data_IF_620336648982
#
_entry.id   IF_620336648982
#
_cell.length_a   1.000
_cell.length_b   1.000
_cell.length_c   1.000
_cell.angle_alpha   90.00
_cell.angle_beta   90.00
_cell.angle_gamma   90.00
#
_symmetry.space_group_name_H-M   'P 1'
#
loop_
_entity.id
_entity.type
_entity.pdbx_description
1 polymer ?
#
# COMPACT_ATOMS: atom_id res chain seq x y z
N UNK A 1 -37.93 64.56 0.34
CA UNK A 1 -39.55 65.61 0.69
C UNK A 1 -40.38 64.62 0.78
N UNK A 2 -40.18 63.18 1.47
CA UNK A 2 -40.78 63.90 3.21
C UNK A 2 -42.68 63.55 2.87
N UNK A 3 -43.40 62.92 3.07
CA UNK A 3 -44.26 62.91 3.87
C UNK A 3 -45.90 62.78 3.68
N UNK A 4 -46.96 62.68 4.30
CA UNK A 4 -47.16 61.74 5.04
C UNK A 4 -48.61 61.59 5.57
N UNK A 5 -49.18 60.16 5.87
CA UNK A 5 -50.18 59.96 6.53
C UNK A 5 -51.35 60.62 6.16
N UNK A 6 -52.56 59.20 6.25
CA UNK A 6 -53.63 59.53 7.57
C UNK A 6 -54.83 58.30 6.83
N UNK A 7 -54.96 57.31 7.98
CA UNK A 7 -55.96 56.98 8.65
C UNK A 7 -57.61 56.88 7.66
N UNK A 8 -58.15 55.71 8.05
CA UNK A 8 -58.72 54.77 9.13
C UNK A 8 -60.04 53.97 9.19
N UNK A 9 -60.07 52.94 8.72
CA UNK A 9 -61.41 52.07 9.47
C UNK A 9 -61.43 50.96 9.65
N UNK A 10 -61.84 50.33 10.44
CA UNK A 10 -62.49 48.57 10.74
C UNK A 10 -63.93 48.41 10.32
N UNK A 11 -63.87 47.37 10.04
CA UNK A 11 -65.13 46.49 10.12
C UNK A 11 -65.36 44.82 9.45
N UNK A 12 -65.09 44.43 9.92
CA UNK A 12 -65.31 42.48 10.19
C UNK A 12 -66.46 42.09 9.06
N UNK A 13 -66.13 41.14 8.21
CA UNK A 13 -67.42 40.18 7.60
C UNK A 13 -66.48 39.35 6.89
N UNK A 14 -66.82 37.71 8.12
CA UNK A 14 -66.33 36.86 7.60
C UNK A 14 -66.79 35.70 6.56
N UNK A 15 -66.15 35.44 5.20
CA UNK A 15 -66.70 34.16 4.98
C UNK A 15 -66.63 33.85 3.56
N UNK A 16 -65.98 32.15 3.29
CA UNK A 16 -65.79 31.86 2.37
C UNK A 16 -64.73 31.99 1.32
N UNK A 17 -63.54 31.77 1.43
CA UNK A 17 -63.16 31.30 0.35
C UNK A 17 -62.41 29.39 0.54
N UNK A 18 -62.49 28.81 -0.52
CA UNK A 18 -62.19 27.35 -0.44
C UNK A 18 -60.84 27.52 -0.23
N UNK A 19 -59.63 26.62 0.75
CA UNK A 19 -58.87 25.79 0.51
C UNK A 19 -58.37 24.99 -0.01
N UNK A 20 -57.90 24.89 -1.36
CA UNK A 20 -57.06 23.62 -1.69
C UNK A 20 -56.66 23.10 -1.03
N UNK A 21 -56.67 22.19 -0.66
CA UNK A 21 -55.95 20.48 0.14
C UNK A 21 -55.12 19.70 -0.59
N UNK A 22 -53.68 20.15 -0.96
CA UNK A 22 -52.99 19.31 -1.75
C UNK A 22 -52.21 18.47 -0.63
N UNK A 23 -52.24 17.15 -0.68
CA UNK A 23 -52.01 16.24 0.29
C UNK A 23 -50.80 16.54 1.31
N UNK A 24 -50.37 16.59 2.49
CA UNK A 24 -48.90 15.99 2.70
C UNK A 24 -48.76 15.02 2.62
N UNK A 25 -47.89 14.40 1.88
CA UNK A 25 -47.04 13.13 1.63
C UNK A 25 -45.54 13.31 2.01
N UNK A 26 -45.74 12.53 3.51
CA UNK A 26 -44.31 12.66 4.57
C UNK A 26 -43.22 12.10 3.48
N UNK A 27 -42.70 12.53 2.56
CA UNK A 27 -41.03 12.01 1.75
C UNK A 27 -40.32 12.38 3.10
N UNK A 28 -40.02 11.23 4.23
CA UNK A 28 -39.21 10.83 5.37
C UNK A 28 -38.05 10.66 4.54
N UNK A 29 -36.99 11.52 4.13
CA UNK A 29 -35.57 11.67 3.80
C UNK A 29 -35.06 10.77 5.28
N UNK A 30 -35.13 9.87 4.70
CA UNK A 30 -34.02 8.62 4.41
C UNK A 30 -32.44 8.97 4.29
N UNK A 31 -32.25 10.25 4.99
CA UNK A 31 -30.74 10.16 5.05
C UNK A 31 -29.98 8.51 5.15
N UNK A 32 -29.99 7.96 4.17
CA UNK A 32 -29.39 6.54 4.24
C UNK A 32 -27.44 7.12 4.78
N UNK A 33 -27.41 7.05 6.11
CA UNK A 33 -25.84 6.86 6.53
C UNK A 33 -25.68 5.67 6.07
N UNK A 34 -24.55 5.69 4.58
CA UNK A 34 -23.99 4.33 4.22
C UNK A 34 -23.10 3.99 5.84
N UNK A 35 -23.52 2.29 5.94
CA UNK A 35 -22.91 1.65 7.04
C UNK A 35 -21.44 2.52 6.67
N UNK A 36 -20.37 2.62 7.54
CA UNK A 36 -19.06 3.01 7.87
C UNK A 36 -18.68 1.82 7.79
N UNK A 37 -17.55 1.64 7.13
CA UNK A 37 -16.84 0.68 6.70
C UNK A 37 -15.98 -0.09 8.27
N UNK A 38 -16.73 -1.56 7.41
CA UNK A 38 -16.12 -2.22 9.35
C UNK A 38 -14.40 -2.43 9.68
N UNK A 39 -13.65 -1.29 9.03
CA UNK A 39 -12.35 -1.12 9.04
C UNK A 39 -12.31 0.32 9.22
N UNK A 40 -12.90 1.25 9.55
CA UNK A 40 -12.70 2.63 8.85
C UNK A 40 -11.67 3.39 10.18
N UNK A 41 -11.97 2.77 11.26
CA UNK A 41 -10.72 2.96 12.56
C UNK A 41 -8.96 2.27 11.76
N UNK A 42 -9.15 1.00 11.41
CA UNK A 42 -8.00 0.31 11.07
C UNK A 42 -7.23 1.27 9.39
N UNK A 43 -8.43 1.69 8.84
CA UNK A 43 -7.91 2.52 7.84
C UNK A 43 -7.20 3.63 8.09
N UNK A 44 -7.97 4.76 9.05
CA UNK A 44 -7.54 5.95 9.77
C UNK A 44 -5.66 5.65 10.50
N UNK A 45 -5.59 4.84 11.10
CA UNK A 45 -4.89 4.47 11.50
C UNK A 45 -3.78 4.13 10.59
N UNK A 46 -3.84 3.38 9.89
CA UNK A 46 -3.21 2.33 9.05
C UNK A 46 -2.19 3.64 8.13
N UNK A 47 -3.14 4.63 7.27
CA UNK A 47 -3.01 5.39 7.08
C UNK A 47 -1.96 6.41 7.66
N UNK A 48 -2.23 7.31 8.86
CA UNK A 48 -1.14 8.12 9.76
C UNK A 48 -0.24 6.99 10.08
N UNK A 49 -0.19 5.97 10.15
CA UNK A 49 1.16 5.29 10.25
C UNK A 49 2.13 5.53 9.28
N UNK A 50 1.57 5.26 8.51
CA UNK A 50 2.82 4.88 7.20
C UNK A 50 2.65 6.53 6.58
N UNK A 51 1.70 7.17 6.59
CA UNK A 51 2.47 8.75 6.63
C UNK A 51 3.43 9.06 6.99
N UNK A 52 2.92 9.06 8.57
CA UNK A 52 4.42 9.60 9.20
C UNK A 52 5.52 8.65 8.91
N UNK A 53 5.44 7.34 9.29
CA UNK A 53 7.04 6.61 8.55
C UNK A 53 7.51 6.83 7.15
N UNK A 54 6.37 7.18 6.08
CA UNK A 54 7.27 7.43 4.74
C UNK A 54 7.88 9.06 5.03
N UNK A 55 7.29 9.96 5.78
CA UNK A 55 7.72 11.48 6.17
C UNK A 55 9.56 11.15 6.62
N UNK A 56 9.46 9.82 7.59
CA UNK A 56 10.67 9.86 8.13
C UNK A 56 11.46 9.14 6.98
N UNK A 57 11.27 8.55 6.71
CA UNK A 57 12.42 7.71 5.34
C UNK A 57 12.44 9.00 4.42
N UNK A 58 11.18 9.11 4.21
CA UNK A 58 12.04 10.91 2.85
C UNK A 58 12.83 11.97 3.61
N UNK A 59 12.57 12.02 5.01
CA UNK A 59 14.04 12.97 5.27
C UNK A 59 15.50 12.24 5.59
N UNK A 60 15.36 11.04 6.15
CA UNK A 60 16.52 10.07 5.69
C UNK A 60 17.04 10.42 4.20
N UNK A 61 16.21 10.15 3.39
CA UNK A 61 16.49 9.57 1.77
C UNK A 61 16.87 10.94 1.65
N UNK A 62 16.40 12.23 1.67
CA UNK A 62 17.07 13.95 0.92
C UNK A 62 18.72 13.52 1.86
N UNK A 63 18.79 13.69 3.20
CA UNK A 63 19.77 13.76 3.72
C UNK A 63 20.70 12.78 3.18
N UNK A 64 20.60 11.91 2.62
CA UNK A 64 21.72 11.33 2.13
C UNK A 64 21.95 11.57 0.35
N UNK A 65 20.72 12.00 -0.55
CA UNK A 65 21.56 12.27 -2.14
C UNK A 65 21.96 13.57 -1.75
N UNK A 66 21.54 14.45 -0.58
CA UNK A 66 21.84 15.80 -0.85
C UNK A 66 23.13 16.08 -0.22
N UNK A 67 23.99 15.10 0.24
CA UNK A 67 25.30 14.83 0.87
C UNK A 67 26.02 14.29 0.17
N UNK A 68 25.07 13.60 -1.01
CA UNK A 68 26.08 11.99 -2.10
C UNK A 68 27.07 11.33 -1.11
N UNK A 69 26.45 11.45 -0.24
CA UNK A 69 26.94 10.18 0.81
C UNK A 69 27.08 8.98 0.78
N UNK A 70 26.12 8.42 -0.46
CA UNK A 70 25.78 7.24 -1.17
C UNK A 70 27.18 6.56 -1.56
N UNK A 71 28.29 6.29 -0.90
CA UNK A 71 29.23 5.38 -0.70
C UNK A 71 28.95 3.99 -1.18
N UNK A 72 29.19 3.19 -1.88
CA UNK A 72 28.99 1.86 -2.73
C UNK A 72 29.47 1.54 -1.49
N UNK A 73 28.18 0.81 -0.46
CA UNK A 73 28.08 -0.22 0.91
C UNK A 73 28.21 0.18 1.98
N UNK A 74 27.89 1.34 2.58
CA UNK A 74 27.08 1.65 3.60
C UNK A 74 25.95 1.82 3.57
N UNK A 75 25.06 0.00 4.77
CA UNK A 75 23.82 0.85 4.92
C UNK A 75 23.59 0.78 6.14
N UNK A 76 24.36 1.69 6.73
CA UNK A 76 23.95 2.68 7.78
C UNK A 76 22.68 3.27 8.06
N UNK A 77 22.44 3.78 6.49
CA UNK A 77 21.24 4.86 6.17
C UNK A 77 20.02 4.22 5.94
N UNK A 78 19.67 3.38 5.54
CA UNK A 78 18.70 2.60 5.16
C UNK A 78 18.69 1.56 6.63
N UNK A 79 19.25 1.00 6.73
CA UNK A 79 19.05 0.45 8.49
C UNK A 79 18.53 1.40 9.97
N UNK A 80 18.54 2.51 9.39
CA UNK A 80 18.09 3.99 10.73
C UNK A 80 16.97 3.85 9.72
N UNK A 81 16.56 4.40 8.92
CA UNK A 81 15.61 4.44 8.32
C UNK A 81 14.42 3.52 8.70
N UNK A 82 14.66 2.53 8.22
CA UNK A 82 14.36 1.02 8.65
C UNK A 82 13.48 0.23 9.91
N UNK A 83 14.63 0.84 10.96
CA UNK A 83 13.65 0.83 12.52
C UNK A 83 13.09 1.92 12.68
N UNK A 84 13.34 3.16 12.36
CA UNK A 84 12.39 4.48 12.58
C UNK A 84 11.28 4.33 12.27
N UNK A 85 10.87 3.67 10.87
CA UNK A 85 9.73 3.10 9.99
C UNK A 85 8.59 2.23 11.09
N UNK A 86 9.65 1.60 11.14
CA UNK A 86 8.66 0.16 12.03
C UNK A 86 8.38 0.78 13.55
N UNK A 87 9.68 1.30 14.25
CA UNK A 87 8.92 1.95 15.53
C UNK A 87 8.05 2.89 15.76
N UNK A 88 8.09 3.66 14.49
CA UNK A 88 6.56 4.24 14.43
C UNK A 88 5.45 4.30 14.22
N UNK A 89 5.48 2.63 13.08
CA UNK A 89 4.09 2.26 13.06
C UNK A 89 3.21 1.28 13.96
N UNK A 90 4.62 0.68 14.52
CA UNK A 90 4.04 -0.20 15.50
C UNK A 90 3.62 0.64 17.17
N UNK A 91 3.74 1.72 16.95
CA UNK A 91 3.71 2.73 17.94
C UNK A 91 2.18 3.04 17.66
N UNK A 92 1.80 3.81 16.44
CA UNK A 92 0.30 4.06 15.71
C UNK A 92 -0.49 2.22 16.25
N UNK A 93 0.15 1.48 15.42
CA UNK A 93 -0.40 0.07 15.88
C UNK A 93 -0.79 -0.47 17.30
N UNK A 94 0.33 -0.22 18.00
CA UNK A 94 -0.44 -0.38 19.60
C UNK A 94 -0.90 0.88 20.55
N UNK A 95 -0.66 1.85 19.89
CA UNK A 95 -1.66 2.68 20.83
C UNK A 95 -3.43 2.68 20.23
N UNK A 96 -3.66 2.15 19.73
CA UNK A 96 -4.99 1.77 18.81
C UNK A 96 -5.27 0.34 18.89
N UNK A 97 -4.89 -0.67 18.78
CA UNK A 97 -4.85 -2.11 18.67
C UNK A 97 -3.81 -2.36 19.54
N UNK A 98 -4.02 -2.60 20.79
CA UNK A 98 -2.87 -3.21 21.60
C UNK A 98 -2.49 -4.60 21.77
N UNK A 99 -3.63 -5.47 21.57
CA UNK A 99 -3.67 -6.73 21.35
C UNK A 99 -3.44 -7.53 20.03
N UNK A 100 -3.29 -6.56 18.94
CA UNK A 100 -3.38 -6.87 17.30
C UNK A 100 -1.48 -7.51 17.42
N UNK A 101 -1.37 -8.46 17.24
CA UNK A 101 -0.72 -9.20 16.72
C UNK A 101 0.69 -8.18 15.50
N UNK A 102 2.19 -7.97 15.35
CA UNK A 102 2.45 -7.46 14.09
C UNK A 102 3.75 -8.32 13.51
N UNK A 103 3.87 -8.21 12.11
CA UNK A 103 4.71 -9.55 11.77
C UNK A 103 5.46 -8.21 10.87
N UNK A 104 6.95 -7.64 11.51
CA UNK A 104 7.65 -6.69 11.51
C UNK A 104 8.78 -7.37 10.56
N UNK A 105 9.76 -6.65 9.78
CA UNK A 105 10.92 -7.21 9.26
C UNK A 105 12.14 -7.31 10.27
N UNK A 106 12.22 -6.04 10.67
CA UNK A 106 13.15 -5.74 11.48
C UNK A 106 12.91 -5.96 13.40
N UNK A 107 14.12 -6.33 13.80
CA UNK A 107 14.46 -6.62 15.34
C UNK A 107 15.41 -5.68 15.78
N UNK A 108 15.22 -5.46 17.20
CA UNK A 108 16.12 -4.45 17.79
C UNK A 108 17.63 -4.91 18.06
N UNK A 109 17.89 -5.79 17.71
CA UNK A 109 19.46 -6.81 18.25
C UNK A 109 20.59 -5.77 18.01
N UNK A 110 20.38 -5.16 16.84
CA UNK A 110 21.97 -4.58 16.39
C UNK A 110 21.27 -3.23 16.98
N UNK A 111 20.53 -2.62 17.51
CA UNK A 111 20.57 -1.17 18.45
C UNK A 111 20.78 -1.84 20.26
N UNK A 112 21.33 -3.33 20.49
CA UNK A 112 21.24 -2.86 21.74
C UNK A 112 22.72 -3.00 22.46
N UNK A 113 23.16 -2.74 23.41
CA UNK A 113 24.39 -2.84 24.04
C UNK A 113 25.34 -1.23 23.52
N UNK A 114 26.41 -1.18 23.93
CA UNK A 114 27.77 0.05 23.49
C UNK A 114 27.69 0.27 22.05
N UNK A 115 28.07 -0.98 21.09
CA UNK A 115 28.03 -1.15 20.16
C UNK A 115 26.41 -0.56 19.08
N UNK A 116 25.65 -0.77 19.98
CA UNK A 116 24.44 -0.40 18.39
C UNK A 116 24.01 1.45 18.94
N UNK A 117 24.68 2.09 20.25
CA UNK A 117 24.36 3.04 20.38
C UNK A 117 24.15 4.57 19.94
N UNK A 118 25.40 4.19 18.68
CA UNK A 118 25.25 5.41 17.60
C UNK A 118 24.12 5.30 16.73
N UNK A 119 23.81 4.06 16.53
CA UNK A 119 22.83 3.75 15.48
C UNK A 119 21.40 4.13 16.46
N UNK A 120 21.24 3.80 17.63
CA UNK A 120 19.79 4.15 18.52
C UNK A 120 19.80 5.41 18.86
N UNK A 121 20.65 6.03 18.82
CA UNK A 121 20.65 7.73 19.02
C UNK A 121 19.92 8.41 17.50
N UNK A 122 20.16 7.90 16.63
CA UNK A 122 20.11 8.09 15.29
C UNK A 122 18.65 7.88 15.07
N UNK A 123 18.15 6.82 15.63
CA UNK A 123 17.20 6.39 15.53
C UNK A 123 15.84 6.64 16.06
N UNK A 124 16.34 7.00 17.59
CA UNK A 124 15.37 7.82 18.65
C UNK A 124 15.47 8.96 18.50
N UNK A 125 16.16 10.35 17.67
CA UNK A 125 16.11 11.27 16.59
C UNK A 125 15.10 11.21 15.94
N UNK A 126 15.44 10.54 14.48
CA UNK A 126 14.64 10.32 13.43
C UNK A 126 13.50 10.26 13.81
N UNK A 127 12.87 9.16 14.98
CA UNK A 127 11.44 8.61 15.60
C UNK A 127 10.64 10.14 16.03
N UNK A 128 11.75 10.45 17.22
CA UNK A 128 11.00 11.65 17.69
C UNK A 128 11.00 12.90 16.72
N UNK A 129 11.64 12.77 15.90
CA UNK A 129 11.39 14.28 14.78
C UNK A 129 10.18 14.22 14.00
N UNK A 130 10.14 13.16 13.86
CA UNK A 130 8.30 13.18 13.08
C UNK A 130 6.81 13.07 14.14
N UNK A 131 7.04 12.89 15.63
CA UNK A 131 5.98 12.68 16.27
C UNK A 131 5.77 13.47 17.50
N UNK A 132 4.47 13.79 17.72
CA UNK A 132 4.36 15.46 18.39
C UNK A 132 5.02 15.43 19.88
N UNK A 133 5.33 16.23 20.95
CA UNK A 133 5.96 16.76 21.65
C UNK A 133 5.41 15.41 22.76
N UNK A 134 3.78 15.13 23.11
CA UNK A 134 3.40 14.48 23.70
C UNK A 134 3.13 12.80 23.37
N UNK A 135 3.66 12.88 22.32
CA UNK A 135 3.89 11.69 21.80
C UNK A 135 5.35 10.75 22.07
N UNK A 136 6.11 11.72 22.35
CA UNK A 136 8.02 11.17 21.68
C UNK A 136 8.39 10.25 22.67
N UNK A 137 8.69 9.14 22.52
CA UNK A 137 9.34 7.87 22.99
C UNK A 137 10.40 7.92 23.73
N UNK A 138 11.02 6.90 24.75
CA UNK A 138 11.99 6.80 25.34
C UNK A 138 12.88 6.26 24.59
N UNK A 139 14.29 5.99 24.45
CA UNK A 139 14.92 4.77 23.92
C UNK A 139 14.61 3.66 23.61
N UNK A 140 14.24 2.77 25.19
CA UNK A 140 13.43 1.89 25.55
C UNK A 140 12.25 1.66 25.23
N UNK A 141 11.11 2.58 24.75
CA UNK A 141 10.09 2.42 24.12
C UNK A 141 10.38 2.07 22.91
N UNK A 142 11.37 2.73 22.66
CA UNK A 142 11.23 2.73 20.63
C UNK A 142 11.85 1.05 20.77
N UNK A 143 12.82 0.47 21.33
CA UNK A 143 13.26 -0.76 20.98
C UNK A 143 12.15 -1.78 21.27
N UNK A 144 11.31 -1.30 22.19
CA UNK A 144 10.11 -2.40 22.49
C UNK A 144 9.33 -2.06 21.66
N UNK A 145 8.71 -0.79 20.51
CA UNK A 145 8.11 -0.62 19.70
C UNK A 145 8.47 -1.50 18.21
N UNK A 146 10.18 -1.19 18.49
CA UNK A 146 10.85 -2.30 17.12
C UNK A 146 10.13 -3.58 16.88
N UNK A 147 10.47 -4.38 18.59
CA UNK A 147 10.71 -5.95 19.05
C UNK A 147 8.79 -6.45 18.86
N UNK A 148 7.77 -5.58 18.93
CA UNK A 148 6.07 -5.60 19.12
C UNK A 148 6.44 -6.78 17.15
N UNK A 149 7.12 -6.37 15.93
CA UNK A 149 7.10 -7.01 14.89
C UNK A 149 7.58 -8.39 15.43
N UNK A 150 7.61 -9.22 16.20
CA UNK A 150 8.22 -10.76 16.37
C UNK A 150 7.05 -11.72 16.22
N UNK A 151 5.76 -11.11 16.09
CA UNK A 151 4.87 -12.53 15.44
C UNK A 151 5.04 -13.24 14.76
N UNK A 152 5.02 -14.80 14.36
CA UNK A 152 5.29 -15.53 13.68
C UNK A 152 3.91 -15.75 12.31
N UNK A 153 2.95 -15.18 12.43
CA UNK A 153 2.06 -15.65 11.56
C UNK A 153 1.00 -16.74 11.84
N UNK A 154 0.34 -17.15 11.14
CA UNK A 154 -0.58 -17.96 11.33
C UNK A 154 -2.21 -17.66 10.61
N UNK A 155 -3.14 -19.29 10.52
CA UNK A 155 -3.80 -19.49 9.70
C UNK A 155 -4.98 -18.58 10.57
N UNK A 156 -5.10 -18.00 11.54
CA UNK A 156 -6.85 -17.74 12.20
C UNK A 156 -5.82 -16.30 13.21
N UNK A 157 -6.94 -15.51 13.17
CA UNK A 157 -6.86 -14.55 13.89
C UNK A 157 -6.87 -13.16 13.13
N UNK A 158 -6.39 -11.92 13.95
CA UNK A 158 -5.54 -10.65 13.10
C UNK A 158 -4.59 -10.35 13.05
N UNK A 159 -3.69 -10.09 12.50
CA UNK A 159 -2.55 -9.28 12.84
C UNK A 159 -2.06 -8.64 11.38
N UNK A 160 -1.10 -7.42 12.16
CA UNK A 160 -0.50 -6.76 10.69
C UNK A 160 1.01 -7.19 10.47
N UNK A 161 1.10 -6.81 9.07
CA UNK A 161 2.49 -7.10 8.64
C UNK A 161 2.83 -6.00 8.02
N UNK A 162 4.00 -5.83 8.25
CA UNK A 162 4.65 -4.62 7.72
C UNK A 162 6.11 -4.71 7.09
N UNK A 163 6.26 -4.09 6.51
CA UNK A 163 7.67 -3.74 5.85
C UNK A 163 7.87 -2.51 5.33
N UNK A 164 8.91 -2.18 6.47
CA UNK A 164 9.42 -0.35 6.68
C UNK A 164 9.73 0.60 5.58
N UNK A 165 10.91 -0.45 4.77
CA UNK A 165 11.23 -0.09 3.76
C UNK A 165 11.32 -0.93 2.75
N UNK A 166 10.61 -1.48 2.06
CA UNK A 166 10.07 -2.55 0.77
C UNK A 166 11.46 -1.93 -0.23
N UNK A 167 12.17 -2.13 -0.83
CA UNK A 167 13.35 -1.62 -2.18
C UNK A 167 14.71 -1.27 -1.46
N UNK A 168 15.02 -1.89 -0.43
CA UNK A 168 16.08 -1.08 0.41
C UNK A 168 17.48 -0.93 -0.28
N UNK A 169 17.64 -1.41 -1.44
CA UNK A 169 18.61 -1.15 -2.96
C UNK A 169 17.83 0.10 -3.26
N UNK A 170 16.73 0.08 -3.93
CA UNK A 170 16.11 1.19 -4.27
C UNK A 170 16.15 2.62 -3.70
N UNK A 171 16.19 2.33 -2.43
CA UNK A 171 16.41 3.63 -1.42
C UNK A 171 17.82 3.85 -1.60
N UNK A 172 18.91 3.40 -1.23
CA UNK A 172 20.42 3.52 -1.38
C UNK A 172 21.31 3.82 -2.77
N UNK A 173 20.37 3.68 -3.83
CA UNK A 173 20.18 3.94 -5.00
C UNK A 173 19.90 5.68 -5.42
N UNK A 174 18.88 6.15 -5.05
CA UNK A 174 18.43 6.82 -5.08
C UNK A 174 16.79 6.63 -5.77
N UNK A 175 16.44 5.46 -5.93
CA UNK A 175 15.31 4.82 -6.86
C UNK A 175 14.14 5.02 -5.91
N UNK A 176 12.71 4.07 -6.17
CA UNK A 176 11.83 4.14 -6.18
C UNK A 176 11.82 2.80 -4.62
N UNK A 177 11.39 3.11 -3.60
CA UNK A 177 11.51 2.54 -2.33
C UNK A 177 9.23 2.57 -2.12
N UNK A 178 9.30 1.99 -0.90
CA UNK A 178 7.92 1.67 -0.56
C UNK A 178 7.62 1.27 1.12
N UNK A 179 6.35 2.06 1.94
CA UNK A 179 6.70 1.64 2.99
C UNK A 179 4.93 0.91 3.10
N UNK A 180 4.86 -0.32 3.86
CA UNK A 180 4.04 -1.49 3.10
C UNK A 180 3.22 -1.67 4.47
N UNK A 181 2.17 -1.62 4.73
CA UNK A 181 1.41 -1.88 5.43
C UNK A 181 0.10 -2.24 5.18
N UNK A 182 -0.03 -3.94 6.16
CA UNK A 182 -1.06 -4.82 5.50
C UNK A 182 -1.80 -5.26 6.62
N UNK A 183 -3.18 -5.06 7.05
CA UNK A 183 -4.06 -5.90 7.85
C UNK A 183 -4.54 -7.61 7.05
N UNK A 184 -4.13 -8.40 8.00
CA UNK A 184 -4.67 -9.74 7.70
C UNK A 184 -5.42 -10.47 8.99
N UNK A 185 -6.58 -11.04 8.47
CA UNK A 185 -7.31 -11.57 9.36
C UNK A 185 -7.84 -13.20 9.05
N UNK A 186 -7.74 -14.09 9.42
CA UNK A 186 -7.19 -15.80 8.96
C UNK A 186 -6.80 -15.88 7.52
N UNK A 187 -5.81 -15.39 7.74
CA UNK A 187 -5.06 -15.61 6.63
C UNK A 187 -5.62 -14.59 5.56
N UNK A 188 -6.23 -13.85 5.30
CA UNK A 188 -6.97 -13.34 4.41
C UNK A 188 -6.88 -11.58 4.61
N UNK A 189 -5.82 -10.94 3.45
CA UNK A 189 -5.99 -9.50 3.89
C UNK A 189 -6.85 -8.64 3.43
N UNK A 190 -7.03 -8.18 4.43
CA UNK A 190 -8.58 -7.06 4.33
C UNK A 190 -8.04 -5.60 4.27
N UNK A 191 -6.47 -5.23 4.40
CA UNK A 191 -6.33 -3.53 4.49
C UNK A 191 -5.20 -3.71 3.56
N UNK A 192 -4.75 -2.91 2.91
CA UNK A 192 -3.70 -2.50 2.56
C UNK A 192 -3.57 -0.74 2.34
N UNK A 193 -2.19 -0.55 2.88
CA UNK A 193 -1.29 1.33 2.87
C UNK A 193 -0.06 1.26 2.40
N UNK A 194 0.21 1.57 1.56
CA UNK A 194 1.96 1.50 0.99
C UNK A 194 1.94 3.26 0.36
N UNK A 195 2.92 3.49 0.88
CA UNK A 195 3.72 4.68 0.93
C UNK A 195 4.45 4.69 0.10
N UNK A 196 4.71 5.34 -1.34
CA UNK A 196 5.73 5.30 -1.75
C UNK A 196 6.16 6.86 -2.03
N UNK A 197 7.55 7.43 -1.21
CA UNK A 197 7.99 8.81 -1.45
C UNK A 197 8.36 9.32 -2.45
N UNK A 198 8.52 8.81 -3.23
CA UNK A 198 9.57 8.71 -4.37
C UNK A 198 8.80 8.63 -5.87
N UNK A 199 7.77 8.44 -5.76
CA UNK A 199 6.97 7.88 -6.93
C UNK A 199 5.79 9.26 -7.05
N UNK A 200 6.19 9.89 -8.59
CA UNK A 200 4.79 10.48 -8.25
C UNK A 200 3.31 10.41 -7.99
N UNK A 201 2.64 11.47 -7.73
CA UNK A 201 1.25 11.27 -7.84
C UNK A 201 0.31 11.62 -9.19
N UNK A 202 0.51 11.88 -10.04
CA UNK A 202 0.53 11.86 -11.48
C UNK A 202 1.38 11.36 -12.54
N UNK A 203 0.97 9.80 -12.92
CA UNK A 203 2.13 9.67 -13.81
C UNK A 203 2.30 9.74 -15.07
N UNK A 204 1.59 10.94 -15.48
CA UNK A 204 1.84 11.60 -16.51
C UNK A 204 2.00 12.81 -16.54
N UNK A 205 2.69 13.53 -15.33
CA UNK A 205 4.15 14.01 -14.55
C UNK A 205 5.16 13.65 -13.86
N UNK A 206 5.92 12.79 -14.05
CA UNK A 206 7.03 11.99 -13.59
C UNK A 206 7.69 12.91 -12.63
N UNK A 207 8.19 14.08 -13.22
CA UNK A 207 8.61 15.33 -12.34
C UNK A 207 7.71 16.30 -11.61
N UNK A 208 6.37 15.63 -11.41
CA UNK A 208 5.68 16.93 -10.93
C UNK A 208 5.69 16.29 -9.30
N UNK A 209 4.61 16.46 -8.39
CA UNK A 209 4.60 16.23 -6.73
C UNK A 209 4.98 14.74 -6.90
N UNK A 210 6.02 14.57 -5.84
CA UNK A 210 6.02 13.36 -5.33
C UNK A 210 5.44 13.00 -3.94
N UNK A 211 5.41 11.59 -3.99
CA UNK A 211 4.82 11.25 -2.02
C UNK A 211 3.36 10.52 -2.08
N UNK A 212 3.21 9.37 -3.13
CA UNK A 212 1.93 8.90 -3.08
C UNK A 212 1.41 7.59 -1.77
N UNK A 213 0.20 7.86 -1.13
CA UNK A 213 -0.40 6.46 -0.85
C UNK A 213 -1.08 6.03 -1.31
N UNK A 214 -1.01 4.77 -1.53
CA UNK A 214 -2.09 4.08 -1.83
C UNK A 214 -2.64 3.39 -0.50
N UNK A 215 -4.37 3.19 -0.60
CA UNK A 215 -4.89 2.80 0.07
C UNK A 215 -6.29 2.15 -0.35
N UNK A 216 -6.15 0.49 0.15
CA UNK A 216 -7.07 -0.48 -0.25
C UNK A 216 -7.93 -1.19 1.18
N UNK A 217 -9.19 -1.57 1.08
CA UNK A 217 -10.40 -1.72 2.09
C UNK A 217 -10.84 -2.93 0.80
N UNK A 218 -10.29 -4.54 1.32
CA UNK A 218 -11.22 -5.43 0.80
C UNK A 218 -12.85 -5.22 0.35
N UNK A 219 -13.03 -4.96 -0.87
CA UNK A 219 -14.40 -4.92 -1.25
C UNK A 219 -14.76 -3.58 -1.22
N UNK A 220 -14.20 -2.58 -0.92
CA UNK A 220 -14.43 -1.41 -1.03
C UNK A 220 -13.76 -0.17 -2.45
N UNK A 221 -12.56 -0.98 -2.99
CA UNK A 221 -11.51 -0.58 -4.54
C UNK A 221 -10.38 -0.26 -3.47
N UNK A 222 -9.51 0.51 -4.81
CA UNK A 222 -8.22 1.23 -4.55
C UNK A 222 -8.23 2.55 -4.57
N UNK A 223 -7.56 3.04 -4.41
CA UNK A 223 -7.74 4.44 -3.69
C UNK A 223 -6.24 4.69 -3.39
N UNK A 224 -5.65 6.59 -4.22
CA UNK A 224 -4.94 7.38 -3.88
C UNK A 224 -4.78 8.53 -3.78
N UNK A 225 -3.40 8.63 -3.10
CA UNK A 225 -3.69 10.34 -2.64
C UNK A 225 -2.52 11.16 -2.24
N UNK A 226 -2.16 12.24 -2.37
CA UNK A 226 -1.12 12.80 -2.15
C UNK A 226 -0.16 12.69 -0.54
N UNK A 227 0.70 12.78 -0.50
CA UNK A 227 0.67 13.22 0.82
C UNK A 227 0.52 14.53 1.57
N UNK A 228 0.20 15.34 0.79
CA UNK A 228 0.17 16.71 1.43
C UNK A 228 -1.63 16.95 1.00
N UNK A 229 -2.24 16.44 0.70
CA UNK A 229 -3.89 16.50 0.10
C UNK A 229 -4.36 15.22 0.77
N UNK A 230 -5.10 15.18 1.75
CA UNK A 230 -6.15 14.27 1.96
C UNK A 230 -6.86 13.09 0.66
N UNK A 231 -7.73 14.88 -0.18
CA UNK A 231 -8.94 14.02 -1.23
C UNK A 231 -7.94 12.88 -2.09
N UNK A 232 -8.93 11.36 -2.15
CA UNK A 232 -8.54 9.94 -2.10
C UNK A 232 -9.23 10.02 -3.92
N UNK A 233 -8.54 9.93 -4.53
CA UNK A 233 -8.87 9.31 -5.92
C UNK A 233 -8.70 7.99 -6.35
N UNK A 234 -10.00 7.09 -6.85
CA UNK A 234 -9.83 6.15 -7.10
C UNK A 234 -9.49 5.37 -8.65
N UNK A 235 -8.62 4.56 -8.19
CA UNK A 235 -7.45 3.84 -9.30
C UNK A 235 -8.12 2.71 -10.02
N UNK A 236 -7.88 2.13 -11.31
CA UNK A 236 -8.05 1.02 -11.65
C UNK A 236 -6.88 0.54 -12.56
N UNK A 237 -6.36 -0.73 -13.11
CA UNK A 237 -6.04 -1.21 -14.24
C UNK A 237 -5.75 -0.43 -15.87
N UNK A 238 -5.44 -0.02 -16.30
CA UNK A 238 -5.65 0.47 -17.89
C UNK A 238 -6.54 -0.98 -18.16
N UNK A 239 -7.41 -0.03 -19.04
CA UNK A 239 -8.78 -0.88 -20.19
C UNK A 239 -7.73 -1.37 -21.27
N UNK A 240 -6.89 -2.25 -20.93
CA UNK A 240 -6.49 -3.44 -22.55
C UNK A 240 -7.42 -4.69 -22.87
N UNK A 241 -7.48 -4.97 -23.91
CA UNK A 241 -8.03 -6.24 -24.25
C UNK A 241 -6.86 -7.27 -25.16
N UNK A 242 -5.56 -6.85 -25.05
CA UNK A 242 -4.57 -7.54 -26.03
C UNK A 242 -3.58 -7.24 -25.16
N UNK A 243 -2.25 -8.64 -24.80
CA UNK A 243 -0.77 -8.71 -24.56
C UNK A 243 0.00 -7.66 -25.25
N UNK A 244 -0.10 -7.65 -26.75
CA UNK A 244 0.21 -6.54 -27.34
C UNK A 244 0.21 -5.32 -26.97
N UNK A 245 -0.79 -4.48 -26.49
CA UNK A 245 -0.87 -3.35 -25.86
C UNK A 245 -0.02 -3.21 -24.59
N UNK A 246 -0.02 -4.17 -23.84
CA UNK A 246 0.45 -4.01 -22.46
C UNK A 246 2.15 -3.64 -22.38
N UNK A 247 2.64 -3.58 -20.94
CA UNK A 247 3.45 -2.81 -20.20
C UNK A 247 4.09 -3.48 -19.05
N UNK A 248 5.51 -4.02 -19.34
CA UNK A 248 5.99 -4.79 -18.47
C UNK A 248 6.20 -3.90 -17.22
N UNK A 249 6.02 -4.22 -15.67
CA UNK A 249 6.55 -3.29 -14.36
C UNK A 249 7.24 -5.12 -13.93
N UNK A 250 9.08 -4.15 -14.30
CA UNK A 250 9.82 -4.79 -13.73
C UNK A 250 11.17 -4.56 -12.47
N UNK A 251 11.96 -5.71 -11.82
CA UNK A 251 12.73 -5.14 -10.59
C UNK A 251 13.83 -4.72 -11.45
N UNK A 252 14.33 -3.28 -11.21
CA UNK A 252 15.83 -2.95 -11.40
C UNK A 252 16.93 -4.33 -11.28
N UNK A 253 16.71 -4.63 -10.08
CA UNK A 253 17.73 -5.51 -10.03
C UNK A 253 17.46 -7.18 -10.30
N UNK A 254 18.56 -7.78 -11.38
CA UNK A 254 18.23 -9.02 -12.05
C UNK A 254 18.37 -9.96 -10.55
N UNK A 255 18.90 -10.07 -9.48
CA UNK A 255 18.57 -11.17 -8.84
C UNK A 255 17.84 -11.34 -7.99
N UNK A 256 16.54 -10.07 -7.83
CA UNK A 256 14.73 -10.88 -7.52
C UNK A 256 14.19 -11.01 -8.46
N UNK A 257 14.40 -11.18 -9.80
CA UNK A 257 13.63 -11.62 -11.04
C UNK A 257 14.63 -11.86 -12.26
N UNK A 258 14.03 -13.13 -12.89
CA UNK A 258 14.82 -13.42 -14.53
C UNK A 258 14.13 -12.59 -15.60
N UNK A 259 15.47 -11.34 -15.50
CA UNK A 259 15.26 -10.44 -16.68
C UNK A 259 15.26 -11.69 -18.63
N UNK A 260 16.35 -12.54 -18.41
CA UNK A 260 16.27 -13.32 -19.06
C UNK A 260 14.72 -13.87 -19.46
N UNK A 261 14.27 -14.74 -18.98
CA UNK A 261 12.88 -15.08 -18.45
C UNK A 261 11.50 -14.45 -19.57
N UNK A 262 11.23 -13.10 -18.08
CA UNK A 262 11.01 -11.86 -18.68
C UNK A 262 10.95 -11.51 -20.16
N UNK A 263 11.87 -11.59 -20.65
CA UNK A 263 12.52 -11.02 -22.17
C UNK A 263 11.56 -12.18 -23.32
N UNK A 264 11.61 -13.49 -22.77
CA UNK A 264 11.27 -14.35 -23.33
C UNK A 264 9.60 -14.34 -23.65
N UNK A 265 9.53 -14.04 -22.00
CA UNK A 265 8.05 -14.18 -21.77
C UNK A 265 7.25 -13.16 -22.44
N UNK A 266 7.58 -11.69 -22.64
CA UNK A 266 7.37 -10.53 -24.27
C UNK A 266 7.60 -11.06 -24.84
N UNK A 267 8.25 -11.47 -25.47
CA UNK A 267 8.22 -11.78 -26.69
C UNK A 267 7.45 -12.85 -26.92
N UNK A 268 6.76 -13.86 -26.43
CA UNK A 268 5.38 -14.93 -26.90
C UNK A 268 4.52 -13.99 -26.65
N UNK A 269 4.26 -12.77 -25.49
CA UNK A 269 3.27 -12.21 -25.51
C UNK A 269 2.99 -11.19 -26.45
N UNK A 270 4.13 -10.54 -27.40
CA UNK A 270 4.03 -9.67 -28.44
C UNK A 270 4.38 -8.55 -27.85
N UNK A 271 4.33 -8.45 -26.55
CA UNK A 271 4.83 -6.78 -26.01
C UNK A 271 5.86 -6.21 -26.65
N UNK A 272 5.72 -4.95 -26.75
CA UNK A 272 6.95 -4.45 -27.99
C UNK A 272 6.64 -2.95 -27.34
N UNK A 273 6.24 -2.86 -26.22
CA UNK A 273 6.62 -1.58 -25.67
C UNK A 273 7.27 -1.68 -24.09
N UNK A 274 8.24 -0.36 -23.91
CA UNK A 274 9.39 -0.99 -23.13
C UNK A 274 9.10 -1.44 -21.44
N UNK A 275 9.38 -2.07 -20.75
CA UNK A 275 9.13 -2.27 -19.80
C UNK A 275 9.66 -0.91 -18.73
N UNK A 276 8.76 -0.59 -17.44
CA UNK A 276 8.78 0.22 -16.74
C UNK A 276 9.52 -0.12 -15.24
N UNK A 277 10.85 0.00 -15.31
CA UNK A 277 11.46 -0.94 -14.01
C UNK A 277 11.83 -0.36 -13.22
N UNK A 278 11.33 -0.10 -11.79
CA UNK A 278 11.06 -0.11 -10.59
C UNK A 278 11.82 -1.24 -9.38
N UNK A 279 11.91 -0.48 -8.08
CA UNK A 279 12.15 -1.42 -7.57
C UNK A 279 10.74 -1.17 -6.30
N UNK A 280 10.96 -2.15 -5.22
CA UNK A 280 9.89 -2.28 -4.34
C UNK A 280 8.14 -2.58 -4.23
N UNK A 281 7.44 -2.94 -3.60
CA UNK A 281 5.97 -2.77 -3.95
C UNK A 281 5.59 -1.54 -4.49
N UNK A 282 6.29 -0.32 -4.79
CA UNK A 282 5.91 0.29 -6.11
C UNK A 282 5.69 -0.01 -7.15
N UNK A 283 5.83 -1.24 -7.87
CA UNK A 283 5.31 -2.23 -8.74
C UNK A 283 3.55 -2.43 -8.75
N UNK A 284 3.70 -3.07 -7.81
CA UNK A 284 1.85 -3.03 -7.35
C UNK A 284 1.12 -1.65 -7.77
N UNK A 285 1.57 -0.70 -6.94
CA UNK A 285 1.07 0.56 -6.79
C UNK A 285 0.91 0.87 -8.50
N UNK A 286 2.44 1.23 -9.44
CA UNK A 286 2.34 1.31 -10.99
C UNK A 286 1.48 0.62 -11.70
N UNK A 287 1.30 -0.78 -11.34
CA UNK A 287 0.06 -1.44 -12.46
C UNK A 287 -1.28 -1.12 -12.05
N UNK A 288 -1.67 -1.23 -10.74
CA UNK A 288 -3.10 -0.77 -10.06
C UNK A 288 -3.57 0.26 -10.18
N UNK A 289 -2.79 1.36 -10.60
CA UNK A 289 -2.95 2.68 -11.30
C UNK A 289 -3.09 3.03 -12.86
N UNK A 290 -2.56 2.10 -13.26
CA UNK A 290 -2.88 2.05 -15.08
C UNK A 290 -0.98 2.59 -15.46
N UNK A 291 -0.27 2.65 -14.84
CA UNK A 291 1.42 3.17 -15.04
C UNK A 291 1.74 1.88 -16.09
N UNK A 292 1.42 0.72 -15.44
CA UNK A 292 2.02 -0.60 -16.00
C UNK A 292 0.64 -1.66 -16.56
N UNK A 293 0.96 -2.76 -16.69
CA UNK A 293 -0.25 -4.03 -16.91
C UNK A 293 0.48 -5.11 -16.35
N UNK A 294 1.69 -5.33 -16.19
CA UNK A 294 1.87 -6.59 -15.61
C UNK A 294 3.54 -6.30 -14.73
N UNK A 295 3.06 -7.31 -13.46
CA UNK A 295 4.14 -7.39 -12.68
C UNK A 295 4.73 -8.84 -12.97
N UNK A 296 5.89 -9.37 -13.05
CA UNK A 296 6.74 -10.75 -12.29
C UNK A 296 7.81 -10.54 -11.95
N UNK A 297 7.62 -11.55 -10.99
CA UNK A 297 8.47 -12.07 -9.88
C UNK A 297 9.10 -13.09 -9.96
N UNK A 298 9.51 -13.26 -10.74
CA UNK A 298 10.01 -15.15 -11.33
C UNK A 298 11.02 -15.49 -10.66
N UNK A 299 11.09 -16.85 -9.89
CA UNK A 299 12.56 -17.29 -8.47
C UNK A 299 13.24 -17.75 -9.45
N UNK A 300 14.19 -16.79 -9.37
CA UNK A 300 15.97 -16.54 -9.32
C UNK A 300 16.74 -17.98 -8.78
N UNK A 301 16.11 -18.60 -7.71
CA UNK A 301 16.21 -19.66 -6.60
C UNK A 301 14.91 -20.88 -6.43
N UNK A 302 15.16 -22.14 -6.63
CA UNK A 302 14.68 -23.21 -5.52
C UNK A 302 14.13 -22.68 -4.32
N UNK A 303 15.29 -22.32 -3.49
CA UNK A 303 15.28 -22.36 -2.01
C UNK A 303 14.41 -21.14 -1.25
N UNK A 304 14.04 -19.96 -2.29
CA UNK A 304 13.98 -18.89 -1.84
C UNK A 304 12.24 -19.28 -1.78
N UNK A 305 12.05 -18.45 -0.71
CA UNK A 305 10.38 -18.06 -0.21
C UNK A 305 10.02 -17.07 0.17
N UNK A 306 9.14 -15.81 -0.81
CA UNK A 306 8.97 -14.72 -0.10
C UNK A 306 8.41 -14.22 1.20
N UNK A 307 8.78 -13.06 1.26
CA UNK A 307 7.99 -12.50 3.04
C UNK A 307 6.78 -12.11 2.28
N UNK A 308 5.94 -12.31 3.64
CA UNK A 308 4.61 -11.89 3.40
C UNK A 308 4.25 -10.63 3.25
N UNK A 309 5.24 -9.67 3.70
CA UNK A 309 5.62 -8.46 4.20
C UNK A 309 5.51 -7.58 2.87
N UNK A 310 6.26 -8.45 1.60
CA UNK A 310 6.18 -8.31 0.16
C UNK A 310 5.71 -7.98 -0.39
N UNK A 311 4.08 -8.88 -0.31
CA UNK A 311 3.61 -8.70 -1.12
C UNK A 311 2.17 -8.81 -0.41
N UNK A 312 1.84 -8.68 0.60
CA UNK A 312 0.52 -8.63 1.28
C UNK A 312 -0.71 -7.18 1.07
N UNK A 313 0.18 -6.23 0.80
CA UNK A 313 -0.32 -4.54 0.60
C UNK A 313 -0.52 -4.78 -0.44
N UNK A 314 0.55 -5.21 -2.00
CA UNK A 314 0.16 -4.93 -3.11
C UNK A 314 -0.63 -6.21 -3.42
N UNK A 315 -1.13 -7.18 -3.11
CA UNK A 315 -1.80 -7.99 -3.61
C UNK A 315 -3.19 -7.47 -3.50
N UNK A 316 -3.67 -7.19 -2.55
CA UNK A 316 -5.11 -6.55 -2.06
C UNK A 316 -5.12 -5.52 -3.13
N UNK A 317 -4.03 -5.03 -3.05
CA UNK A 317 -4.35 -3.23 -3.99
C UNK A 317 -4.15 -3.82 -5.24
N UNK A 318 -3.95 -4.63 -6.19
CA UNK A 318 -4.03 -5.50 -7.28
C UNK A 318 -5.64 -6.07 -7.55
N UNK A 319 -6.45 -6.90 -6.81
CA UNK A 319 -7.54 -7.14 -6.56
C UNK A 319 -8.68 -6.09 -6.73
N UNK A 320 -8.34 -5.29 -6.04
CA UNK A 320 -9.11 -3.89 -5.68
C UNK A 320 -9.11 -3.35 -6.68
N UNK A 321 -8.59 -3.02 -7.45
CA UNK A 321 -8.30 -2.16 -8.72
C UNK A 321 -8.62 -3.04 -10.32
N UNK A 322 -9.25 -3.85 -10.02
CA UNK A 322 -9.57 -4.70 -11.17
C UNK A 322 -8.45 -5.77 -11.73
N UNK A 323 -7.29 -6.52 -11.25
CA UNK A 323 -6.52 -6.91 -11.45
C UNK A 323 -6.82 -8.19 -10.69
N UNK A 324 -5.89 -9.14 -11.32
CA UNK A 324 -5.31 -10.52 -10.78
C UNK A 324 -3.71 -10.49 -10.45
N UNK A 325 -4.01 -11.28 -9.55
CA UNK A 325 -2.17 -12.20 -8.37
C UNK A 325 -2.91 -13.70 -8.29
N UNK A 326 -1.60 -14.23 -8.31
CA UNK A 326 -1.42 -15.71 -8.17
C UNK A 326 0.44 -15.57 -8.49
N UNK A 327 0.71 -17.01 -8.22
CA UNK A 327 2.13 -17.44 -8.22
C UNK A 327 1.98 -18.37 -9.69
N UNK A 328 3.31 -18.26 -10.01
CA UNK A 328 3.58 -18.99 -11.29
C UNK A 328 2.84 -20.11 -11.81
N UNK A 329 2.10 -21.12 -10.38
CA UNK A 329 1.37 -22.19 -10.92
C UNK A 329 0.00 -22.14 -11.02
N UNK A 330 -0.47 -20.31 -10.82
CA UNK A 330 -1.62 -20.17 -10.79
C UNK A 330 -2.59 -20.06 -9.60
N UNK A 331 -1.89 -20.60 -8.57
CA UNK A 331 -2.35 -20.73 -6.95
C UNK A 331 -2.51 -19.31 -6.48
N UNK A 332 -3.86 -18.88 -5.70
CA UNK A 332 -3.44 -17.77 -4.86
C UNK A 332 -2.49 -17.74 -4.11
N UNK A 333 -2.09 -16.46 -3.40
CA UNK A 333 -0.63 -16.27 -2.28
C UNK A 333 -1.51 -16.47 -1.33
N UNK A 334 -0.91 -17.15 -0.38
CA UNK A 334 -1.56 -17.59 1.03
C UNK A 334 -0.49 -17.12 2.35
N UNK A 335 -1.23 -16.12 2.39
CA UNK A 335 -0.88 -15.53 3.65
C UNK A 335 -1.39 -16.19 5.30
N UNK A 336 -1.45 -17.14 5.15
CA UNK A 336 -1.88 -18.14 6.05
C UNK A 336 -1.34 -19.10 7.41
N UNK A 337 0.50 -19.33 6.71
CA UNK A 337 1.37 -20.32 7.01
C UNK A 337 2.46 -19.61 7.56
N UNK A 338 2.19 -18.21 7.91
CA UNK A 338 3.07 -18.04 8.88
C UNK A 338 3.58 -16.06 8.31
N UNK A 339 5.25 -15.98 8.13
CA UNK A 339 5.98 -15.21 8.19
C UNK A 339 6.38 -15.03 5.92
N UNK A 340 5.97 -16.19 5.79
CA UNK A 340 6.59 -16.40 4.31
C UNK A 340 5.75 -17.05 3.87
N UNK A 341 5.41 -17.01 1.91
CA UNK A 341 4.66 -17.89 1.25
C UNK A 341 4.99 -19.31 0.65
N UNK A 342 5.32 -19.95 1.99
CA UNK A 342 5.57 -21.45 1.65
C UNK A 342 4.98 -22.22 0.61
N UNK A 343 3.80 -22.16 0.37
CA UNK A 343 2.85 -22.39 -0.51
C UNK A 343 2.74 -22.14 -1.57
N UNK A 344 3.84 -20.90 -1.84
CA UNK A 344 3.29 -20.39 -3.41
C UNK A 344 5.01 -20.58 -4.11
N UNK A 345 5.23 -19.91 -5.35
CA UNK A 345 6.36 -20.21 -5.46
C UNK A 345 6.26 -18.74 -6.71
N UNK A 346 7.23 -17.14 -6.99
CA UNK A 346 6.99 -16.26 -7.53
C UNK A 346 6.04 -15.51 -7.28
N UNK A 347 5.50 -14.56 -8.31
CA UNK A 347 4.32 -13.84 -8.50
C UNK A 347 4.08 -13.35 -9.86
N UNK A 348 3.23 -13.64 -9.89
CA UNK A 348 2.16 -12.90 -11.36
C UNK A 348 1.54 -11.78 -10.61
N UNK A 349 1.09 -10.85 -11.15
CA UNK A 349 0.05 -9.72 -11.21
C UNK A 349 0.14 -8.88 -12.24
N UNK A 350 -1.23 -9.07 -12.73
CA UNK A 350 -2.01 -8.72 -14.54
C UNK A 350 -3.12 -7.85 -14.26
N UNK A 351 -3.26 -7.46 -15.12
CA UNK A 351 -4.90 -7.36 -15.67
C UNK A 351 -5.66 -8.12 -16.03
N UNK A 352 -6.79 -8.08 -15.13
CA UNK A 352 -7.48 -9.52 -15.54
C UNK A 352 -7.78 -9.91 -16.70
N UNK A 353 -8.23 -9.08 -17.79
CA UNK A 353 -8.27 -9.65 -19.29
C UNK A 353 -7.35 -10.15 -20.06
N UNK A 354 -5.81 -9.98 -19.38
CA UNK A 354 -4.93 -10.56 -19.86
C UNK A 354 -4.15 -11.66 -19.40
N UNK A 355 -4.45 -11.54 -17.95
CA UNK A 355 -3.53 -12.38 -17.00
C UNK A 355 -3.60 -13.94 -17.36
N UNK A 356 -4.82 -14.78 -17.89
CA UNK A 356 -4.46 -16.09 -18.10
C UNK A 356 -3.80 -16.57 -19.17
N UNK A 357 -3.25 -15.41 -20.14
CA UNK A 357 -2.42 -15.64 -21.40
C UNK A 357 -1.29 -14.97 -21.02
N UNK A 358 -0.79 -14.13 -20.14
CA UNK A 358 0.15 -13.97 -18.67
C UNK A 358 0.94 -15.22 -18.48
N UNK A 359 0.10 -15.57 -18.00
CA UNK A 359 0.13 -17.06 -16.68
C UNK A 359 1.07 -18.09 -17.95
N UNK A 360 -0.01 -17.92 -18.61
CA UNK A 360 0.37 -19.18 -19.70
C UNK A 360 1.71 -19.35 -19.83
N UNK A 361 2.13 -18.08 -20.87
CA UNK A 361 3.84 -17.53 -21.07
C UNK A 361 4.56 -17.90 -19.77
N UNK A 362 4.32 -17.44 -18.66
CA UNK A 362 4.77 -17.54 -17.63
C UNK A 362 5.52 -19.35 -17.64
N UNK A 363 4.40 -20.14 -17.05
CA UNK A 363 4.46 -21.18 -17.30
C UNK A 363 5.16 -21.86 -18.86
N UNK A 364 5.27 -21.61 -19.70
CA UNK A 364 5.40 -22.13 -20.73
C UNK A 364 7.43 -21.68 -20.45
N UNK A 365 7.61 -20.44 -20.40
CA UNK A 365 8.82 -19.83 -20.51
C UNK A 365 9.71 -21.02 -19.47
N UNK A 366 9.06 -21.02 -17.95
CA UNK A 366 9.59 -21.91 -17.12
C UNK A 366 9.44 -23.16 -16.78
N UNK A 367 8.45 -23.86 -17.91
CA UNK A 367 8.41 -25.22 -18.06
C UNK A 367 8.10 -25.72 -16.87
N UNK A 368 7.00 -25.07 -16.31
CA UNK A 368 5.78 -25.44 -15.28
C UNK A 368 4.72 -25.92 -15.91
N UNK A 369 3.79 -26.59 -15.37
CA UNK A 369 2.87 -26.99 -15.50
C UNK A 369 1.61 -26.41 -15.31
N UNK A 370 0.65 -26.27 -14.76
CA UNK A 370 -0.65 -25.79 -14.33
C UNK A 370 -1.13 -26.98 -13.52
N UNK A 371 -1.11 -26.61 -12.26
CA UNK A 371 -2.07 -27.53 -11.38
C UNK A 371 -3.21 -28.22 -12.16
N UNK A 372 -3.35 -29.06 -13.12
CA UNK A 372 -4.48 -29.57 -13.30
C UNK A 372 -5.30 -29.97 -11.99
N UNK A 373 -6.51 -29.74 -11.99
CA UNK A 373 -7.29 -29.62 -10.60
C UNK A 373 -7.60 -31.43 -10.30
N UNK A 374 -6.64 -31.56 -9.38
CA UNK A 374 -7.22 -32.77 -8.56
C UNK A 374 -8.64 -32.33 -8.12
N UNK A 375 -9.67 -32.69 -9.09
CA UNK A 375 -10.70 -33.24 -8.65
C UNK A 375 -10.85 -34.61 -7.63
N UNK A 376 -10.82 -34.59 -6.54
CA UNK A 376 -11.53 -35.63 -5.35
C UNK A 376 -12.27 -34.83 -4.62
#
# INVERSE_FOLDING_TARGET
MIGAFARSARESVLSNRRSFKLGSSHLSRHLYTLPMSALAQERSVAIQAVLQASKVCQSVFQHLVANETLTKGDKSPVTVADFSAQAIINTYLHKAFPNDPIIGEEDSKDLRGDAGKVLREKVYSLTNGVLKDDEKLSEEQILEAIDRGNYAGGAKGRHWALDPIDGTKGFLRGGQYAVCLALIVDGVVQLGVMGTPNLAVDPKNPEGEKGTLFITVRGEGAYQRSFANETETKIHFNDISTTEEATFCESVEAGHSSHGDAAEIAKLLGITRPAVRMDSQAKYCSISRGDGDIYLRLPTSKTYVEKIWDHASGSLLVTEAGGKVADIHGKPLDFSIGRTLESNKGVVAANAKIFDRVLEAVQKVLKVHPLYNAQL
#
